data_IF_092091202762
#
_entry.id   IF_092091202762
#
_cell.length_a   1.000
_cell.length_b   1.000
_cell.length_c   1.000
_cell.angle_alpha   90.00
_cell.angle_beta   90.00
_cell.angle_gamma   90.00
#
_symmetry.space_group_name_H-M   'P 1'
#
loop_
_entity.id
_entity.type
_entity.pdbx_description
1 polymer ?
#
# COMPACT_ATOMS: atom_id res chain seq x y z
N UNK A 1 -11.78 -45.76 8.07
CA UNK A 1 -11.77 -46.01 8.66
C UNK A 1 -11.84 -45.49 10.04
N UNK A 2 -13.53 -45.83 10.07
CA UNK A 2 -13.80 -46.12 11.54
C UNK A 2 -14.67 -45.22 12.14
N UNK A 3 -16.01 -45.11 11.77
CA UNK A 3 -17.32 -45.79 12.76
C UNK A 3 -17.89 -45.37 13.44
N UNK A 4 -19.03 -44.92 13.40
CA UNK A 4 -19.91 -45.56 14.67
C UNK A 4 -20.59 -45.05 15.57
N UNK A 5 -21.39 -44.05 16.19
CA UNK A 5 -21.87 -44.45 17.18
C UNK A 5 -23.86 -44.09 16.95
N UNK A 6 -24.14 -45.06 16.89
CA UNK A 6 -25.71 -45.77 16.92
C UNK A 6 -26.27 -45.20 18.51
N UNK A 7 -27.09 -44.53 18.22
CA UNK A 7 -28.22 -44.59 19.73
C UNK A 7 -29.74 -44.90 19.39
N UNK A 8 -29.87 -45.70 19.75
CA UNK A 8 -31.60 -46.71 19.35
C UNK A 8 -32.92 -45.83 19.85
N UNK A 9 -33.53 -45.83 18.78
CA UNK A 9 -35.17 -45.74 19.08
C UNK A 9 -35.84 -46.92 20.15
N UNK A 10 -36.47 -46.38 21.04
CA UNK A 10 -37.27 -47.45 21.91
C UNK A 10 -38.96 -47.31 21.25
N UNK A 11 -39.23 -47.82 20.25
CA UNK A 11 -40.92 -48.23 20.36
C UNK A 11 -41.36 -48.46 21.87
N UNK A 12 -42.30 -47.90 22.27
CA UNK A 12 -43.81 -48.85 23.14
C UNK A 12 -44.89 -48.71 22.74
N UNK A 13 -45.04 -50.03 21.70
CA UNK A 13 -46.54 -50.36 21.29
C UNK A 13 -47.41 -50.94 22.71
N UNK A 14 -48.62 -50.90 22.34
CA UNK A 14 -50.25 -51.23 22.21
C UNK A 14 -50.21 -52.26 23.43
N UNK A 15 -50.93 -52.32 24.35
CA UNK A 15 -51.92 -53.64 25.16
C UNK A 15 -53.32 -53.15 25.47
N UNK A 16 -53.92 -53.69 23.88
CA UNK A 16 -55.46 -53.96 24.18
C UNK A 16 -55.99 -55.17 25.32
N UNK A 17 -57.35 -54.80 26.32
CA UNK A 17 -57.84 -55.74 27.09
C UNK A 17 -59.56 -55.18 27.54
N UNK A 18 -60.33 -55.36 27.13
CA UNK A 18 -61.08 -56.22 26.51
C UNK A 18 -61.64 -56.53 27.98
N UNK A 19 -63.69 -56.49 28.25
CA UNK A 19 -64.19 -57.52 29.41
C UNK A 19 -64.59 -57.18 30.42
N UNK A 20 -65.74 -57.40 31.22
CA UNK A 20 -67.07 -57.76 30.85
C UNK A 20 -67.82 -57.59 32.95
N UNK A 21 -69.28 -57.04 31.75
CA UNK A 21 -70.30 -57.29 32.46
C UNK A 21 -71.19 -57.32 34.02
N UNK A 22 -71.87 -56.25 34.23
CA UNK A 22 -72.91 -57.06 35.13
C UNK A 22 -73.35 -56.10 36.12
N UNK A 23 -74.53 -56.01 36.66
CA UNK A 23 -75.72 -55.84 35.93
C UNK A 23 -76.72 -55.09 37.07
N UNK A 24 -77.92 -54.62 36.72
CA UNK A 24 -79.16 -54.46 37.84
C UNK A 24 -79.52 -54.23 38.77
N UNK A 25 -80.34 -52.79 38.88
CA UNK A 25 -81.60 -52.83 40.18
C UNK A 25 -81.72 -51.48 39.82
N UNK A 26 -82.50 -50.62 39.15
CA UNK A 26 -83.70 -49.18 39.81
C UNK A 26 -84.49 -49.72 40.91
N UNK A 27 -84.76 -48.84 41.71
CA UNK A 27 -86.00 -47.95 41.39
C UNK A 27 -85.81 -46.16 41.32
N UNK A 28 -87.01 -46.04 40.73
CA UNK A 28 -86.94 -44.54 41.20
C UNK A 28 -87.59 -43.83 42.10
N UNK A 29 -87.05 -42.59 42.55
CA UNK A 29 -87.76 -41.74 43.43
C UNK A 29 -87.70 -40.14 42.18
N UNK A 30 -88.57 -39.50 42.34
CA UNK A 30 -89.19 -38.20 42.00
C UNK A 30 -88.65 -36.70 42.48
N UNK A 31 -88.47 -36.16 41.32
CA UNK A 31 -88.93 -34.59 41.19
C UNK A 31 -88.23 -33.61 42.22
N UNK A 32 -87.38 -32.96 41.86
CA UNK A 32 -87.09 -31.33 42.20
C UNK A 32 -86.62 -30.89 41.28
N UNK A 33 -87.19 -29.62 40.97
CA UNK A 33 -87.04 -28.59 40.30
C UNK A 33 -85.93 -27.99 40.27
N UNK A 34 -84.04 -27.49 39.59
CA UNK A 34 -83.16 -26.76 39.89
C UNK A 34 -84.09 -25.76 39.54
N UNK A 35 -84.01 -24.34 40.74
CA UNK A 35 -84.26 -23.14 40.83
C UNK A 35 -82.46 -22.52 39.93
N UNK A 36 -82.78 -22.06 38.32
CA UNK A 36 -81.58 -21.66 37.77
C UNK A 36 -80.64 -20.83 38.39
N UNK A 37 -79.52 -20.55 39.20
CA UNK A 37 -79.14 -19.77 39.65
C UNK A 37 -77.69 -19.07 38.02
N UNK A 38 -77.99 -18.06 37.71
CA UNK A 38 -77.90 -17.58 36.50
C UNK A 38 -77.17 -16.56 36.60
N UNK A 39 -76.33 -16.19 37.97
CA UNK A 39 -75.18 -15.54 38.69
C UNK A 39 -74.37 -16.18 38.26
N UNK A 40 -74.01 -17.76 38.81
CA UNK A 40 -72.48 -18.05 39.03
C UNK A 40 -72.18 -18.61 37.48
N UNK A 41 -72.89 -18.73 36.45
CA UNK A 41 -71.95 -19.06 35.22
C UNK A 41 -71.64 -17.30 34.58
N UNK A 42 -71.97 -16.43 34.93
CA UNK A 42 -71.63 -15.40 34.02
C UNK A 42 -70.02 -14.93 34.91
N UNK A 43 -70.07 -15.08 36.43
CA UNK A 43 -69.02 -15.16 36.99
C UNK A 43 -67.61 -15.88 36.57
N UNK A 44 -68.17 -16.84 36.42
CA UNK A 44 -67.23 -18.10 36.32
C UNK A 44 -66.46 -17.81 34.44
N UNK A 45 -67.64 -16.91 34.02
CA UNK A 45 -67.16 -16.44 32.32
C UNK A 45 -66.28 -15.52 32.72
N UNK A 46 -66.66 -14.72 33.53
CA UNK A 46 -66.13 -13.31 33.72
C UNK A 46 -64.24 -13.66 34.11
N UNK A 47 -64.36 -14.64 35.08
CA UNK A 47 -62.88 -14.86 35.88
C UNK A 47 -62.13 -15.64 34.79
N UNK A 48 -62.40 -16.50 33.85
CA UNK A 48 -62.33 -17.06 32.90
C UNK A 48 -61.75 -16.41 31.40
N UNK A 49 -62.32 -15.48 30.96
CA UNK A 49 -62.47 -14.29 30.25
C UNK A 49 -60.60 -13.00 30.98
N UNK A 50 -61.12 -13.27 32.30
CA UNK A 50 -59.75 -12.43 32.85
C UNK A 50 -58.44 -13.36 33.05
N UNK A 51 -58.42 -14.55 33.36
CA UNK A 51 -57.34 -15.31 32.79
C UNK A 51 -56.86 -15.59 31.90
N UNK A 52 -57.61 -15.74 30.94
CA UNK A 52 -57.07 -15.86 29.58
C UNK A 52 -56.46 -14.27 29.10
N UNK A 53 -57.03 -13.22 29.17
CA UNK A 53 -56.87 -11.95 29.59
C UNK A 53 -55.14 -11.93 29.87
N UNK A 54 -54.99 -11.94 30.82
CA UNK A 54 -53.95 -12.26 31.72
C UNK A 54 -52.46 -13.41 31.53
N UNK A 55 -53.37 -14.27 30.98
CA UNK A 55 -52.14 -15.57 29.91
C UNK A 55 -51.94 -14.74 28.41
N UNK A 56 -52.68 -14.13 27.90
CA UNK A 56 -52.53 -13.59 26.65
C UNK A 56 -51.66 -12.40 27.08
N UNK A 57 -51.74 -11.37 28.13
CA UNK A 57 -51.18 -10.26 28.60
C UNK A 57 -50.01 -10.77 28.96
N UNK A 58 -50.10 -11.47 29.59
CA UNK A 58 -47.87 -12.61 30.02
C UNK A 58 -47.76 -12.87 28.92
N UNK A 59 -48.52 -13.40 28.08
CA UNK A 59 -47.59 -14.13 27.03
C UNK A 59 -47.40 -13.13 25.39
N UNK A 60 -47.41 -11.79 25.60
CA UNK A 60 -47.40 -10.81 24.75
C UNK A 60 -45.96 -10.39 25.66
N UNK A 61 -46.02 -10.01 26.80
CA UNK A 61 -45.46 -9.42 27.26
C UNK A 61 -43.76 -10.15 27.45
N UNK A 62 -44.36 -11.52 27.78
CA UNK A 62 -43.15 -12.85 27.64
C UNK A 62 -42.66 -12.94 26.24
N UNK A 63 -43.17 -13.05 25.33
CA UNK A 63 -42.51 -13.05 23.97
C UNK A 63 -42.13 -11.73 23.60
N UNK A 64 -42.61 -10.60 24.14
CA UNK A 64 -41.49 -8.89 23.88
C UNK A 64 -40.48 -9.34 24.83
N UNK A 65 -40.36 -9.79 26.20
CA UNK A 65 -38.95 -9.77 26.85
C UNK A 65 -37.85 -10.97 25.51
N UNK A 66 -38.64 -11.96 25.40
CA UNK A 66 -37.74 -13.09 25.00
C UNK A 66 -36.88 -12.59 23.59
N UNK A 67 -38.24 -11.83 22.67
CA UNK A 67 -37.94 -11.06 21.45
C UNK A 67 -36.46 -10.09 21.96
N UNK A 68 -36.67 -9.62 22.52
CA UNK A 68 -35.74 -7.94 23.05
C UNK A 68 -34.35 -9.00 23.45
N UNK A 69 -34.54 -9.80 24.53
CA UNK A 69 -33.20 -10.95 24.32
C UNK A 69 -32.55 -11.66 23.70
N UNK A 70 -33.28 -12.06 22.55
CA UNK A 70 -33.15 -12.67 21.03
C UNK A 70 -32.35 -11.76 20.45
N UNK A 71 -33.06 -10.36 20.34
CA UNK A 71 -32.41 -9.34 19.31
C UNK A 71 -31.25 -8.80 19.71
N UNK A 72 -30.60 -9.13 18.73
CA UNK A 72 -28.69 -8.55 19.04
C UNK A 72 -28.88 -7.00 18.98
N UNK A 73 -28.64 -6.25 19.94
CA UNK A 73 -28.77 -4.85 19.85
C UNK A 73 -27.30 -4.52 18.36
N UNK A 74 -28.20 -3.54 17.66
CA UNK A 74 -27.84 -2.96 16.00
C UNK A 74 -28.19 -1.67 16.25
N UNK A 75 -27.62 -0.61 15.79
CA UNK A 75 -28.08 0.59 14.82
C UNK A 75 -28.68 0.91 13.41
N UNK A 76 -29.28 1.62 13.58
CA UNK A 76 -29.91 1.59 12.25
C UNK A 76 -29.47 2.91 10.77
N UNK A 77 -29.35 2.59 10.12
CA UNK A 77 -28.77 3.07 8.86
C UNK A 77 -27.45 3.70 8.78
N UNK A 78 -26.49 4.69 8.14
CA UNK A 78 -25.37 4.64 7.45
C UNK A 78 -24.51 5.41 8.16
N UNK A 79 -25.30 5.66 9.41
CA UNK A 79 -24.23 6.28 10.72
C UNK A 79 -24.31 7.86 10.22
N UNK A 80 -23.41 8.79 11.64
CA UNK A 80 -23.68 10.57 11.18
C UNK A 80 -22.33 11.20 11.30
N UNK A 81 -21.34 11.20 12.83
CA UNK A 81 -20.06 11.43 12.75
C UNK A 81 -18.95 10.25 12.24
N UNK A 82 -18.03 10.97 11.41
CA UNK A 82 -17.05 10.43 10.88
C UNK A 82 -16.04 10.10 12.02
N UNK A 83 -15.47 9.02 11.93
CA UNK A 83 -15.00 8.06 12.98
C UNK A 83 -13.59 7.11 11.98
N UNK A 84 -11.93 7.56 12.81
CA UNK A 84 -11.04 6.41 11.59
C UNK A 84 -10.82 5.39 12.59
N UNK A 85 -11.33 4.20 11.75
CA UNK A 85 -10.81 2.83 12.56
C UNK A 85 -9.77 2.05 11.69
N UNK A 86 -8.89 1.77 12.65
CA UNK A 86 -7.89 1.16 12.16
C UNK A 86 -8.09 -0.52 12.22
N UNK A 87 -7.63 -1.19 11.56
CA UNK A 87 -8.15 -2.50 10.73
C UNK A 87 -6.59 -3.00 10.21
N UNK A 88 -5.61 -3.53 11.58
CA UNK A 88 -4.76 -4.59 11.57
C UNK A 88 -3.85 -5.68 11.01
N UNK A 89 -3.11 -5.87 10.78
CA UNK A 89 -2.76 -7.46 10.13
C UNK A 89 -3.31 -8.20 11.44
N UNK A 90 -3.28 -9.41 11.10
CA UNK A 90 -4.19 -10.38 11.73
C UNK A 90 -5.55 -10.16 12.17
N UNK A 91 -5.66 -8.80 11.95
CA UNK A 91 -7.13 -9.06 12.75
C UNK A 91 -8.34 -9.87 12.60
N UNK A 92 -8.67 -10.65 13.38
CA UNK A 92 -10.30 -11.50 13.12
C UNK A 92 -11.34 -10.63 13.39
N UNK A 93 -12.21 -11.45 12.51
CA UNK A 93 -13.88 -10.78 12.78
C UNK A 93 -14.14 -10.25 14.18
N UNK A 94 -13.70 -11.03 15.18
CA UNK A 94 -13.95 -10.42 16.13
C UNK A 94 -13.15 -9.14 16.57
N UNK A 95 -11.72 -9.38 16.40
CA UNK A 95 -10.97 -8.27 16.90
C UNK A 95 -11.33 -6.84 16.13
N UNK A 96 -12.24 -6.94 14.72
CA UNK A 96 -12.14 -5.54 14.09
C UNK A 96 -13.63 -5.52 14.97
N UNK A 97 -14.59 -6.57 15.05
CA UNK A 97 -16.08 -5.82 16.15
C UNK A 97 -15.66 -5.15 17.46
N UNK A 98 -14.42 -5.73 17.79
CA UNK A 98 -14.25 -4.75 19.23
C UNK A 98 -13.43 -3.72 18.63
N UNK A 99 -13.11 -3.03 17.72
CA UNK A 99 -12.35 -1.82 17.59
C UNK A 99 -13.89 -1.26 16.80
N UNK A 100 -14.89 -1.70 16.64
CA UNK A 100 -16.00 -0.96 15.77
C UNK A 100 -16.49 -0.46 16.63
N UNK A 101 -17.05 -1.42 17.74
CA UNK A 101 -17.34 -1.29 18.77
C UNK A 101 -17.18 0.05 19.76
N UNK A 102 -15.83 -0.08 19.97
CA UNK A 102 -14.95 0.28 21.15
C UNK A 102 -15.14 2.00 20.21
N UNK A 103 -14.98 2.10 18.75
CA UNK A 103 -14.57 3.40 17.74
C UNK A 103 -16.69 4.09 18.23
N UNK A 104 -17.56 3.40 18.78
CA UNK A 104 -18.85 3.57 18.44
C UNK A 104 -19.51 3.84 16.77
N UNK A 105 -18.74 2.48 16.47
CA UNK A 105 -19.60 2.58 14.77
C UNK A 105 -20.38 1.44 14.83
N UNK A 106 -20.56 0.31 15.61
CA UNK A 106 -21.32 -0.37 15.96
C UNK A 106 -22.04 -0.24 16.90
N UNK A 107 -23.25 -1.42 17.53
CA UNK A 107 -24.17 -0.95 18.58
C UNK A 107 -23.54 -2.02 19.77
N UNK A 108 -22.91 -3.22 18.89
CA UNK A 108 -22.76 -4.05 19.74
C UNK A 108 -21.75 -5.45 18.85
N UNK A 109 -20.51 -5.77 19.61
CA UNK A 109 -19.50 -6.32 18.70
C UNK A 109 -20.45 -7.94 17.77
N UNK A 110 -21.56 -8.25 18.58
CA UNK A 110 -21.89 -9.54 17.81
C UNK A 110 -23.01 -9.14 17.32
N UNK A 111 -23.42 -7.96 16.43
CA UNK A 111 -24.33 -7.09 15.46
C UNK A 111 -23.04 -7.41 14.32
N UNK A 112 -22.20 -7.02 14.30
CA UNK A 112 -21.15 -6.84 13.28
C UNK A 112 -20.02 -8.32 13.14
N UNK A 113 -20.35 -9.18 14.03
CA UNK A 113 -19.60 -10.53 14.01
C UNK A 113 -20.95 -11.35 13.00
N UNK A 114 -22.00 -11.27 13.47
CA UNK A 114 -22.64 -11.79 12.46
C UNK A 114 -23.16 -11.50 11.27
N UNK A 115 -22.89 -10.07 11.10
CA UNK A 115 -22.78 -9.27 9.64
C UNK A 115 -21.35 -10.28 8.63
N UNK A 116 -20.55 -9.96 9.32
CA UNK A 116 -19.11 -10.21 8.62
C UNK A 116 -19.44 -11.83 8.69
N UNK A 117 -19.69 -12.95 9.49
CA UNK A 117 -19.99 -14.41 9.10
C UNK A 117 -21.25 -14.23 8.40
N UNK A 118 -22.05 -13.86 7.80
CA UNK A 118 -23.04 -13.40 6.83
C UNK A 118 -22.63 -13.19 5.02
N UNK A 119 -21.40 -12.73 5.16
CA UNK A 119 -21.00 -11.89 3.79
C UNK A 119 -19.60 -12.77 3.59
N UNK A 120 -19.95 -13.52 2.74
CA UNK A 120 -18.32 -14.38 1.86
C UNK A 120 -17.16 -13.32 1.69
N UNK A 121 -17.62 -11.81 1.62
CA UNK A 121 -16.47 -11.63 1.18
C UNK A 121 -15.84 -10.42 2.43
N UNK A 122 -16.12 -11.02 3.48
CA UNK A 122 -16.01 -10.33 5.10
C UNK A 122 -14.45 -10.89 5.20
N UNK A 123 -13.83 -11.70 4.44
CA UNK A 123 -12.29 -12.35 4.47
C UNK A 123 -11.53 -11.17 3.24
N UNK A 124 -12.24 -10.52 2.61
CA UNK A 124 -11.29 -9.52 1.62
C UNK A 124 -11.23 -8.50 2.40
N UNK A 125 -11.32 -8.08 3.29
CA UNK A 125 -11.51 -6.59 4.17
C UNK A 125 -9.64 -6.69 4.38
N UNK A 126 -9.24 -5.42 3.56
CA UNK A 126 -7.55 -5.18 3.92
C UNK A 126 -7.56 -4.53 4.59
N UNK A 127 -6.06 -4.65 5.51
CA UNK A 127 -5.31 -3.64 6.31
C UNK A 127 -5.77 -2.44 6.30
N UNK A 128 -5.86 -1.50 6.72
CA UNK A 128 -5.63 -0.41 6.79
C UNK A 128 -6.06 0.67 7.77
N UNK A 129 -6.45 2.14 7.66
CA UNK A 129 -7.15 3.09 8.28
C UNK A 129 -8.56 3.39 7.26
N UNK A 130 -9.19 3.37 8.05
CA UNK A 130 -10.64 3.32 7.50
C UNK A 130 -11.62 5.05 7.88
N UNK A 131 -11.95 5.62 6.95
CA UNK A 131 -12.92 6.87 7.27
C UNK A 131 -14.52 6.00 7.46
N UNK A 132 -14.95 5.38 8.40
CA UNK A 132 -16.04 4.96 8.85
C UNK A 132 -17.32 6.27 9.89
N UNK A 133 -18.44 5.44 10.00
CA UNK A 133 -19.21 6.46 10.46
C UNK A 133 -19.46 6.22 11.48
N UNK A 134 -19.82 6.97 12.85
CA UNK A 134 -20.70 6.41 14.30
C UNK A 134 -22.21 5.95 14.09
N UNK A 135 -22.20 4.84 14.68
CA UNK A 135 -23.70 4.70 14.54
C UNK A 135 -24.39 4.07 13.39
N UNK A 136 -23.05 3.36 12.53
CA UNK A 136 -23.80 2.52 11.76
C UNK A 136 -24.53 1.19 12.02
N UNK A 137 -25.28 1.09 11.03
CA UNK A 137 -25.77 -0.76 11.19
C UNK A 137 -24.43 -1.36 10.91
N UNK A 138 -24.60 -2.87 11.65
CA UNK A 138 -23.67 -3.43 11.77
C UNK A 138 -23.23 -4.33 10.25
N UNK A 139 -24.53 -4.37 9.12
CA UNK A 139 -23.93 -4.73 7.61
C UNK A 139 -23.52 -3.51 7.37
N UNK A 140 -24.07 -2.31 7.20
CA UNK A 140 -23.54 -1.06 6.62
C UNK A 140 -21.97 -0.42 6.87
N UNK A 141 -21.90 -0.87 8.14
CA UNK A 141 -20.00 -0.65 8.30
C UNK A 141 -19.36 -2.03 8.00
N UNK A 142 -20.21 -3.03 7.34
CA UNK A 142 -19.22 -3.70 6.86
C UNK A 142 -19.10 -3.53 5.46
N UNK A 143 -20.24 -3.28 4.53
CA UNK A 143 -20.37 -2.67 3.16
C UNK A 143 -19.60 -1.55 3.12
N UNK A 144 -19.29 -0.50 4.01
CA UNK A 144 -18.24 0.53 4.06
C UNK A 144 -16.40 -0.36 3.87
N UNK A 145 -16.40 -1.26 4.78
CA UNK A 145 -14.81 -1.65 4.60
C UNK A 145 -14.79 -2.44 3.77
N UNK A 146 -15.86 -2.93 2.95
CA UNK A 146 -15.59 -3.49 1.35
C UNK A 146 -15.69 -2.52 -0.07
N UNK A 147 -16.26 -1.73 0.38
CA UNK A 147 -16.72 -0.47 -0.68
C UNK A 147 -15.70 -0.30 -1.63
N UNK A 148 -15.44 -0.25 -2.80
CA UNK A 148 -14.74 -0.21 -3.90
C UNK A 148 -15.06 1.52 -4.40
N UNK A 149 -13.93 1.83 -5.31
CA UNK A 149 -14.33 2.76 -6.49
C UNK A 149 -14.03 2.20 -7.40
N UNK A 150 -14.82 2.74 -8.61
CA UNK A 150 -14.69 2.13 -10.03
C UNK A 150 -13.33 1.66 -10.84
N UNK A 151 -12.36 2.50 -9.98
CA UNK A 151 -10.83 2.08 -10.44
C UNK A 151 -10.15 0.81 -9.53
N UNK A 152 -11.65 0.17 -8.62
CA UNK A 152 -11.35 -1.12 -7.59
C UNK A 152 -10.06 -0.81 -6.73
N UNK A 153 -9.59 0.56 -6.28
CA UNK A 153 -9.19 0.86 -5.00
C UNK A 153 -10.79 1.13 -3.57
N UNK A 154 -10.11 1.31 -2.62
CA UNK A 154 -10.93 1.17 -1.51
C UNK A 154 -11.51 2.62 -1.26
N UNK A 155 -13.16 2.32 -1.79
CA UNK A 155 -13.66 3.76 -1.25
C UNK A 155 -13.63 4.35 0.09
N UNK A 156 -13.28 3.85 1.28
CA UNK A 156 -13.04 4.27 2.61
C UNK A 156 -11.70 4.17 3.28
N UNK A 157 -10.80 3.76 2.71
CA UNK A 157 -9.92 4.01 3.19
C UNK A 157 -8.90 5.04 3.25
N UNK A 158 -7.92 5.45 4.42
CA UNK A 158 -7.37 6.52 4.18
C UNK A 158 -5.89 6.18 4.45
N UNK A 159 -5.39 6.75 2.82
CA UNK A 159 -3.94 7.14 2.45
C UNK A 159 -3.41 8.27 2.21
N UNK A 160 -1.75 8.22 2.63
CA UNK A 160 -1.62 9.31 2.00
C UNK A 160 -0.52 8.79 0.52
N UNK A 161 -0.98 9.11 -0.61
CA UNK A 161 -0.49 8.65 -2.02
C UNK A 161 0.12 9.43 -2.36
N UNK A 162 1.75 8.76 -2.56
CA UNK A 162 2.72 9.65 -3.38
C UNK A 162 3.07 9.06 -4.33
N UNK A 163 3.38 9.58 -5.54
CA UNK A 163 4.26 9.23 -6.47
C UNK A 163 5.51 9.74 -6.57
N UNK A 164 6.74 8.93 -6.90
CA UNK A 164 8.34 9.27 -6.75
C UNK A 164 8.41 8.77 -8.56
N UNK A 165 8.47 10.26 -9.29
CA UNK A 165 8.76 9.76 -10.38
C UNK A 165 10.23 9.73 -10.68
N UNK A 166 10.72 8.55 -11.72
CA UNK A 166 12.37 8.77 -12.22
C UNK A 166 13.18 10.66 -12.60
N UNK A 167 14.32 9.69 -11.81
CA UNK A 167 14.87 11.37 -12.42
C UNK A 167 15.13 12.02 -11.25
N UNK A 168 13.80 12.18 -10.50
CA UNK A 168 14.16 13.05 -9.20
C UNK A 168 15.11 13.07 -8.34
N UNK A 169 15.29 14.15 -7.29
CA UNK A 169 16.29 14.06 -6.49
C UNK A 169 15.61 14.08 -5.34
N UNK A 170 16.65 13.44 -4.31
CA UNK A 170 16.10 13.51 -2.70
C UNK A 170 15.14 14.21 -2.15
N UNK A 171 15.95 15.48 -2.62
CA UNK A 171 14.89 16.75 -1.58
C UNK A 171 13.44 17.33 -2.31
N UNK A 172 13.48 16.88 -3.66
CA UNK A 172 12.33 16.96 -4.54
C UNK A 172 11.57 15.52 -3.71
N UNK A 173 11.71 14.52 -3.75
CA UNK A 173 10.93 13.40 -3.21
C UNK A 173 11.05 13.90 -1.58
N UNK A 174 11.58 14.56 -0.93
CA UNK A 174 11.20 14.62 0.59
C UNK A 174 10.23 16.29 0.20
N UNK A 175 10.01 16.80 -0.77
CA UNK A 175 9.08 18.06 -0.91
C UNK A 175 7.88 17.53 -1.02
N UNK A 176 7.65 16.49 -2.18
CA UNK A 176 6.50 15.45 -2.54
C UNK A 176 5.80 14.78 -1.17
N UNK A 177 6.89 14.31 -0.84
CA UNK A 177 6.35 13.04 0.88
C UNK A 177 5.96 14.16 1.81
N UNK A 178 6.47 15.43 2.28
CA UNK A 178 5.84 16.53 3.32
C UNK A 178 4.86 16.94 2.88
N UNK A 179 4.60 17.17 1.73
CA UNK A 179 3.58 17.78 1.16
C UNK A 179 2.12 16.85 1.31
N UNK A 180 2.45 15.67 0.67
CA UNK A 180 1.52 14.22 0.76
C UNK A 180 1.09 14.31 2.21
N UNK A 181 1.77 13.71 3.29
CA UNK A 181 1.66 13.61 4.64
C UNK A 181 1.47 14.20 5.50
N UNK A 182 1.88 15.70 5.02
CA UNK A 182 2.01 17.07 6.23
C UNK A 182 2.97 16.88 7.00
N UNK A 183 3.87 16.15 6.81
CA UNK A 183 5.24 16.17 8.20
C UNK A 183 6.17 17.03 7.47
N UNK A 184 6.87 17.33 8.53
CA UNK A 184 8.16 18.52 8.21
C UNK A 184 9.05 17.74 7.33
N UNK A 185 9.35 18.66 6.23
CA UNK A 185 10.47 18.43 4.95
C UNK A 185 11.85 17.78 6.09
N UNK A 186 12.38 18.63 7.07
CA UNK A 186 13.08 19.00 7.73
C UNK A 186 13.15 18.01 8.44
N UNK A 187 11.89 16.40 8.52
CA UNK A 187 11.99 15.27 9.11
C UNK A 187 12.80 14.05 8.29
N UNK A 188 12.18 14.49 7.03
CA UNK A 188 12.93 13.22 5.85
C UNK A 188 14.28 13.63 6.44
N UNK A 189 14.65 15.17 5.94
CA UNK A 189 16.02 14.96 5.97
C UNK A 189 16.74 14.91 6.59
N UNK A 190 16.44 14.73 8.11
CA UNK A 190 17.04 13.97 9.38
C UNK A 190 17.20 12.77 9.51
N UNK A 191 15.94 11.86 8.87
CA UNK A 191 15.81 10.62 8.54
C UNK A 191 17.21 9.68 7.27
N UNK A 192 17.36 10.91 6.79
CA UNK A 192 17.82 10.48 5.70
C UNK A 192 19.47 10.52 5.45
N UNK A 193 20.15 11.44 7.09
CA UNK A 193 21.38 11.05 7.09
C UNK A 193 22.39 9.72 7.42
N UNK A 194 21.20 8.84 7.81
CA UNK A 194 21.71 7.70 8.30
C UNK A 194 20.95 6.32 7.36
N UNK A 195 21.53 6.16 5.75
CA UNK A 195 20.54 5.67 4.63
C UNK A 195 20.70 4.28 5.17
N UNK A 196 22.09 3.68 6.28
CA UNK A 196 21.87 2.32 6.57
C UNK A 196 21.04 1.92 7.19
N UNK A 197 20.81 2.62 8.48
CA UNK A 197 19.39 2.83 9.46
C UNK A 197 18.34 3.00 9.04
N UNK A 198 17.83 3.42 7.54
CA UNK A 198 16.32 2.79 6.88
C UNK A 198 16.76 1.99 6.15
N UNK A 199 17.98 1.15 5.78
CA UNK A 199 18.05 -1.12 5.56
C UNK A 199 18.55 -0.59 4.03
N UNK A 200 19.32 0.55 3.69
CA UNK A 200 20.25 0.75 2.83
C UNK A 200 21.33 -0.08 3.44
N UNK A 201 22.03 -1.45 2.65
CA UNK A 201 23.25 -2.24 2.66
C UNK A 201 24.85 -1.47 3.04
N UNK A 202 25.24 -1.74 4.26
CA UNK A 202 26.80 -0.88 3.89
C UNK A 202 27.49 -1.35 2.72
N UNK A 203 27.17 -2.77 1.89
CA UNK A 203 28.45 -2.84 1.16
C UNK A 203 28.11 -1.99 -0.46
N UNK A 204 26.60 -1.16 -0.38
CA UNK A 204 26.30 -0.52 -1.56
C UNK A 204 27.53 0.68 -1.79
N UNK A 205 27.91 1.26 -0.51
CA UNK A 205 29.20 2.18 -0.03
C UNK A 205 30.66 1.85 -0.37
N UNK A 206 30.42 0.71 -1.35
CA UNK A 206 31.71 0.72 -2.00
C UNK A 206 32.10 0.96 -3.62
N UNK A 207 33.22 1.58 -3.73
CA UNK A 207 34.19 1.59 -4.98
C UNK A 207 35.25 0.63 -5.35
N UNK A 208 35.10 0.32 -6.92
CA UNK A 208 36.36 -0.83 -7.57
C UNK A 208 37.57 0.19 -7.37
N UNK A 209 36.92 1.57 -8.17
CA UNK A 209 37.89 2.32 -8.92
C UNK A 209 38.90 3.34 -7.55
N UNK A 210 38.13 3.15 -6.04
CA UNK A 210 39.56 3.50 -4.88
C UNK A 210 38.78 5.18 -4.89
N UNK A 211 37.79 5.26 -5.41
CA UNK A 211 37.48 6.98 -5.69
C UNK A 211 36.61 7.39 -4.29
N UNK A 212 36.52 8.25 -3.55
CA UNK A 212 35.33 8.98 -2.64
C UNK A 212 33.88 8.59 -2.56
N UNK A 213 33.37 7.79 -2.22
CA UNK A 213 31.81 7.33 -1.77
C UNK A 213 31.11 8.60 -0.81
N UNK A 214 30.22 9.22 -1.51
CA UNK A 214 29.15 10.19 -0.89
C UNK A 214 28.20 9.07 -0.32
N UNK A 215 27.92 8.77 1.30
CA UNK A 215 26.78 8.19 1.97
C UNK A 215 25.62 8.65 1.89
N UNK A 216 24.84 8.85 1.02
CA UNK A 216 23.92 9.27 0.91
C UNK A 216 22.64 8.86 0.20
N UNK A 217 21.15 9.03 0.36
CA UNK A 217 19.87 8.19 0.78
C UNK A 217 19.61 8.51 -1.28
N UNK A 218 20.58 9.22 -1.51
CA UNK A 218 20.00 9.94 -3.59
C UNK A 218 20.55 8.51 -4.13
N UNK A 219 19.50 8.09 -4.97
CA UNK A 219 19.79 6.65 -6.32
C UNK A 219 19.08 5.76 -5.33
N UNK A 220 18.61 5.77 -4.11
CA UNK A 220 18.06 4.75 -3.34
C UNK A 220 16.47 5.02 -2.96
N UNK A 221 15.67 5.89 -3.58
CA UNK A 221 15.05 6.00 -3.51
C UNK A 221 13.77 5.65 -4.85
N UNK A 222 13.38 4.60 -5.10
CA UNK A 222 13.06 4.00 -6.24
C UNK A 222 11.89 4.63 -6.80
N UNK A 223 11.85 5.21 -8.22
CA UNK A 223 10.36 5.78 -8.50
C UNK A 223 9.29 4.73 -8.32
N UNK A 224 8.59 5.04 -7.90
CA UNK A 224 7.17 3.97 -7.55
C UNK A 224 5.90 4.68 -6.93
N UNK A 225 4.75 4.41 -7.20
CA UNK A 225 3.68 5.02 -6.26
C UNK A 225 3.22 4.63 -5.01
N UNK A 226 3.73 5.22 -3.98
CA UNK A 226 3.51 4.44 -2.59
C UNK A 226 2.72 4.98 -1.66
N UNK A 227 1.71 4.52 -0.87
CA UNK A 227 0.73 4.86 -0.15
C UNK A 227 1.15 4.34 1.49
N UNK A 228 1.15 5.31 2.06
CA UNK A 228 1.01 6.00 3.80
C UNK A 228 0.28 6.12 4.42
N UNK A 229 -0.26 4.95 5.80
CA UNK A 229 -0.57 4.97 6.37
C UNK A 229 -1.18 6.61 7.55
N UNK A 230 -2.30 6.54 7.77
CA UNK A 230 -1.86 8.00 8.48
C UNK A 230 -1.23 7.78 9.80
N UNK A 231 -0.38 9.02 10.15
CA UNK A 231 0.20 9.28 11.53
C UNK A 231 1.62 8.07 11.17
N UNK A 232 2.63 7.84 10.23
CA UNK A 232 3.57 7.06 10.51
C UNK A 232 4.51 8.14 9.82
N UNK A 233 5.49 8.19 10.61
CA UNK A 233 6.55 8.77 10.46
C UNK A 233 7.90 9.35 9.56
N UNK A 234 8.24 10.16 9.04
CA UNK A 234 9.26 9.98 8.25
C UNK A 234 10.29 8.96 7.86
N UNK A 235 10.40 8.14 9.26
CA UNK A 235 11.62 7.37 8.90
C UNK A 235 11.09 6.24 8.56
N UNK A 236 10.35 5.87 9.18
CA UNK A 236 9.15 4.17 8.71
C UNK A 236 8.93 4.78 6.74
N UNK A 237 8.34 5.75 5.90
CA UNK A 237 7.87 6.01 4.99
C UNK A 237 9.60 6.12 4.65
N UNK A 238 10.37 6.31 4.98
CA UNK A 238 11.59 6.11 3.51
C UNK A 238 12.21 4.53 4.09
N UNK A 239 12.08 3.79 5.50
CA UNK A 239 12.24 2.37 4.96
C UNK A 239 11.49 1.81 4.09
N UNK A 240 10.45 1.77 4.08
CA UNK A 240 9.43 1.19 3.10
C UNK A 240 9.45 1.13 1.66
N UNK A 241 9.72 2.82 1.38
CA UNK A 241 10.80 3.45 -0.02
C UNK A 241 11.96 2.66 -0.32
N UNK A 242 12.76 2.12 0.82
CA UNK A 242 14.09 2.08 0.95
C UNK A 242 13.99 0.17 0.36
N UNK A 243 12.91 -0.43 1.23
CA UNK A 243 12.57 -1.96 1.44
C UNK A 243 12.37 -2.23 -0.48
N UNK A 244 11.56 -1.30 -0.99
CA UNK A 244 10.75 -1.15 -2.21
C UNK A 244 12.53 -1.34 -3.46
N UNK A 245 13.07 -0.48 -2.78
CA UNK A 245 14.38 -0.50 -3.98
C UNK A 245 15.46 -2.09 -3.42
N UNK A 246 15.43 -2.59 -2.78
CA UNK A 246 16.03 -3.99 -2.64
C UNK A 246 15.45 -4.87 -2.90
N UNK A 247 13.97 -4.72 -3.27
CA UNK A 247 13.12 -6.00 -3.29
C UNK A 247 13.61 -5.53 -4.99
N UNK A 248 13.23 -4.64 -5.71
CA UNK A 248 13.91 -4.08 -7.04
C UNK A 248 15.19 -4.51 -7.47
N UNK A 249 16.24 -4.49 -6.88
CA UNK A 249 17.78 -4.44 -7.09
C UNK A 249 17.28 -6.04 -6.74
N UNK A 250 17.12 -7.20 -5.98
CA UNK A 250 17.15 -8.52 -6.28
C UNK A 250 16.26 -9.39 -6.88
N UNK A 251 15.35 -8.30 -7.63
CA UNK A 251 14.58 -8.74 -8.91
C UNK A 251 15.64 -8.72 -10.21
N UNK A 252 16.28 -8.29 -9.93
CA UNK A 252 17.13 -7.49 -11.07
C UNK A 252 17.96 -8.31 -11.22
N UNK A 253 18.76 -9.27 -9.59
CA UNK A 253 19.84 -9.51 -9.66
C UNK A 253 20.99 -8.71 -10.07
N UNK A 254 20.58 -7.77 -9.51
CA UNK A 254 21.37 -6.10 -10.34
C UNK A 254 23.11 -6.15 -9.54
N UNK A 255 22.74 -6.86 -8.20
CA UNK A 255 24.23 -6.91 -7.72
C UNK A 255 25.24 -7.96 -8.62
N UNK A 256 24.81 -9.10 -8.50
CA UNK A 256 25.75 -9.84 -9.34
C UNK A 256 25.94 -9.75 -10.71
N UNK A 257 25.07 -9.52 -11.56
CA UNK A 257 24.66 -9.01 -12.48
C UNK A 257 26.22 -8.15 -12.80
N UNK A 258 26.31 -7.07 -12.21
CA UNK A 258 27.10 -6.00 -12.78
C UNK A 258 28.57 -6.53 -12.51
N UNK A 259 28.45 -7.31 -10.93
CA UNK A 259 29.76 -7.63 -11.01
C UNK A 259 30.24 -9.13 -11.71
N UNK A 260 29.37 -9.62 -12.04
CA UNK A 260 29.92 -10.59 -13.74
C UNK A 260 30.10 -9.96 -14.65
N UNK A 261 29.21 -9.33 -15.17
CA UNK A 261 29.23 -8.76 -16.33
C UNK A 261 30.18 -7.49 -16.69
N UNK A 262 30.06 -6.26 -15.91
CA UNK A 262 31.10 -5.03 -15.63
C UNK A 262 32.24 -4.99 -15.03
N UNK A 263 32.29 -5.83 -14.09
CA UNK A 263 33.60 -6.27 -12.98
C UNK A 263 34.17 -4.70 -12.12
N UNK A 264 33.41 -3.88 -11.78
CA UNK A 264 32.89 -3.07 -11.49
C UNK A 264 31.58 -2.86 -10.02
N UNK A 265 31.69 -1.97 -8.95
CA UNK A 265 30.29 -2.30 -7.98
C UNK A 265 29.02 -2.15 -7.83
N UNK A 266 28.19 -3.03 -7.49
CA UNK A 266 27.04 -2.08 -7.58
C UNK A 266 26.72 -0.82 -7.77
N UNK A 267 27.45 0.21 -6.41
CA UNK A 267 27.38 1.47 -6.57
C UNK A 267 27.91 2.50 -7.81
N UNK A 268 28.67 1.69 -8.59
CA UNK A 268 29.10 2.46 -9.68
C UNK A 268 28.08 2.43 -10.60
N UNK A 269 27.56 1.27 -10.74
CA UNK A 269 26.80 1.34 -11.81
C UNK A 269 25.09 1.85 -11.66
N UNK A 270 24.92 1.89 -10.43
CA UNK A 270 24.00 3.16 -9.20
C UNK A 270 23.96 4.39 -9.90
N UNK A 271 25.30 4.58 -9.77
CA UNK A 271 25.55 6.27 -10.07
C UNK A 271 25.54 6.54 -11.74
N UNK A 272 25.94 5.28 -12.65
CA UNK A 272 25.92 5.37 -13.85
C UNK A 272 24.42 5.34 -14.59
N UNK A 273 23.72 4.78 -13.99
CA UNK A 273 22.28 4.55 -13.65
C UNK A 273 21.34 5.89 -13.69
N UNK A 274 22.01 6.49 -12.60
CA UNK A 274 21.16 8.09 -12.22
C UNK A 274 21.91 8.84 -13.18
N UNK A 275 22.95 9.11 -13.88
CA UNK A 275 23.50 9.76 -14.67
C UNK A 275 22.48 9.29 -15.88
N UNK A 276 22.42 7.75 -16.51
CA UNK A 276 21.93 7.28 -17.78
C UNK A 276 19.91 8.11 -17.42
N UNK A 277 19.48 8.32 -16.55
CA UNK A 277 18.30 8.55 -16.51
C UNK A 277 18.32 9.95 -16.67
N UNK A 278 19.20 10.78 -16.33
CA UNK A 278 18.90 12.34 -16.60
C UNK A 278 19.40 12.33 -17.94
N UNK A 279 20.23 12.03 -18.68
CA UNK A 279 20.54 12.23 -19.84
C UNK A 279 20.01 11.25 -20.97
N UNK A 280 19.38 10.16 -20.74
CA UNK A 280 18.10 9.85 -21.94
C UNK A 280 17.45 9.74 -21.88
N UNK A 281 16.14 9.57 -22.56
CA UNK A 281 15.23 9.56 -22.69
C UNK A 281 14.18 8.27 -23.33
N UNK A 282 15.10 7.51 -23.68
CA UNK A 282 14.50 5.97 -24.01
C UNK A 282 15.60 5.55 -24.00
N UNK A 283 14.93 4.04 -23.68
CA UNK A 283 16.24 2.76 -22.92
C UNK A 283 17.00 2.43 -23.71
N UNK A 284 17.32 2.63 -24.84
CA UNK A 284 18.05 2.45 -25.91
C UNK A 284 19.13 3.04 -25.48
N UNK A 285 18.81 4.59 -25.68
CA UNK A 285 19.50 6.22 -25.05
C UNK A 285 20.42 5.26 -24.20
N UNK A 286 19.81 5.19 -23.19
CA UNK A 286 20.40 4.83 -22.00
C UNK A 286 21.41 3.94 -21.37
N UNK A 287 21.02 2.79 -22.21
CA UNK A 287 21.59 2.12 -22.14
C UNK A 287 23.19 2.34 -23.32
N UNK A 288 22.93 2.88 -24.17
CA UNK A 288 24.02 3.78 -25.14
C UNK A 288 25.02 4.56 -24.07
N UNK A 289 24.28 5.57 -23.82
CA UNK A 289 24.94 6.46 -22.17
C UNK A 289 25.60 5.46 -21.34
N UNK A 290 24.94 4.74 -20.75
CA UNK A 290 25.91 4.06 -19.72
C UNK A 290 27.18 3.54 -20.30
N UNK A 291 27.09 2.92 -21.35
CA UNK A 291 28.59 2.42 -22.26
C UNK A 291 29.23 3.77 -22.80
N UNK A 292 28.59 5.23 -22.77
CA UNK A 292 29.73 5.87 -23.06
C UNK A 292 30.38 6.48 -21.58
N UNK A 293 29.75 6.19 -20.97
CA UNK A 293 30.34 6.85 -19.12
C UNK A 293 31.19 5.81 -18.77
N UNK A 294 31.29 4.81 -18.84
CA UNK A 294 31.96 3.12 -18.53
C UNK A 294 33.25 2.85 -19.57
N UNK A 295 33.10 3.58 -20.42
CA UNK A 295 34.20 3.58 -21.32
C UNK A 295 35.59 4.95 -21.80
N UNK A 296 34.80 6.07 -21.17
CA UNK A 296 35.07 7.50 -20.87
C UNK A 296 35.87 7.29 -18.94
N UNK A 297 35.27 6.81 -18.43
CA UNK A 297 35.81 6.53 -16.78
C UNK A 297 36.89 5.58 -16.80
N UNK A 298 37.19 4.32 -17.21
CA UNK A 298 37.58 3.12 -17.40
C UNK A 298 38.36 2.18 -18.50
N UNK A 299 37.83 3.24 -19.72
CA UNK A 299 38.86 2.45 -21.25
C UNK A 299 39.97 3.27 -21.52
N UNK A 300 39.93 4.47 -20.71
CA UNK A 300 42.03 5.43 -21.03
C UNK A 300 41.90 6.04 -22.36
N UNK A 301 40.65 6.08 -23.50
CA UNK A 301 41.01 6.30 -24.20
C UNK A 301 40.70 7.97 -24.49
N UNK A 302 39.98 8.59 -23.74
CA UNK A 302 38.92 9.76 -23.65
C UNK A 302 40.18 10.74 -22.39
N UNK A 303 40.45 11.76 -23.03
CA UNK A 303 41.15 13.07 -22.39
C UNK A 303 40.70 13.00 -20.53
N UNK A 304 41.57 13.13 -19.81
CA UNK A 304 41.52 12.98 -18.37
C UNK A 304 40.39 11.81 -17.57
N UNK A 305 40.12 11.11 -18.39
CA UNK A 305 38.72 10.13 -18.25
C UNK A 305 37.56 10.44 -17.32
N UNK A 306 37.60 12.16 -17.57
CA UNK A 306 36.44 12.46 -17.25
C UNK A 306 34.97 12.45 -18.54
N UNK A 307 33.92 13.14 -17.49
CA UNK A 307 32.71 12.63 -18.43
C UNK A 307 32.41 13.74 -18.36
N UNK A 308 32.68 14.91 -18.12
CA UNK A 308 32.18 16.05 -19.19
C UNK A 308 30.72 16.42 -19.30
N UNK A 309 30.34 16.06 -17.80
CA UNK A 309 28.54 16.07 -18.25
C UNK A 309 27.75 17.44 -17.49
N UNK A 310 27.30 18.51 -17.91
CA UNK A 310 26.45 19.30 -17.09
C UNK A 310 25.44 18.72 -16.40
N UNK A 311 24.93 17.93 -16.16
CA UNK A 311 23.76 17.17 -15.97
C UNK A 311 24.52 16.69 -13.88
N UNK A 312 25.55 16.48 -13.93
CA UNK A 312 26.56 16.40 -12.17
C UNK A 312 26.77 17.99 -11.94
N UNK A 313 26.75 19.07 -12.82
CA UNK A 313 27.28 20.63 -12.01
C UNK A 313 25.58 20.73 -11.83
N UNK A 314 24.47 20.50 -12.54
CA UNK A 314 23.24 21.02 -11.97
C UNK A 314 22.54 20.19 -11.22
N UNK A 315 23.09 19.36 -10.85
CA UNK A 315 23.09 18.10 -9.55
C UNK A 315 23.24 19.08 -8.67
N UNK A 316 24.65 19.19 -8.51
CA UNK A 316 25.12 20.34 -7.70
C UNK A 316 24.57 21.50 -7.18
N UNK A 317 23.88 22.25 -8.27
CA UNK A 317 23.93 23.16 -8.05
C UNK A 317 22.42 22.95 -7.15
N UNK A 318 21.36 22.07 -7.31
CA UNK A 318 20.18 21.80 -7.06
C UNK A 318 20.15 21.21 -5.69
N UNK A 319 21.04 20.53 -5.21
CA UNK A 319 21.53 20.28 -3.88
C UNK A 319 21.90 21.30 -3.30
N UNK A 320 23.01 22.51 -3.58
CA UNK A 320 22.97 24.18 -2.60
C UNK A 320 22.56 24.68 -2.96
N UNK A 321 20.98 24.64 -3.07
CA UNK A 321 19.93 25.63 -2.87
C UNK A 321 20.31 26.67 -4.32
N UNK A 322 20.69 26.17 -5.38
CA UNK A 322 20.62 27.07 -6.51
C UNK A 322 19.82 26.51 -7.77
N UNK A 323 19.58 27.61 -8.82
CA UNK A 323 18.67 26.72 -9.89
C UNK A 323 19.50 26.12 -10.42
N UNK A 324 19.08 25.54 -11.49
CA UNK A 324 19.93 24.75 -12.82
C UNK A 324 19.96 25.56 -13.67
N UNK A 325 21.20 25.58 -14.59
CA UNK A 325 21.02 26.21 -15.73
C UNK A 325 21.04 25.78 -17.07
N UNK A 326 21.00 26.10 -18.01
CA UNK A 326 20.92 25.95 -19.58
C UNK A 326 22.50 25.21 -19.60
N UNK A 327 22.87 24.28 -20.56
CA UNK A 327 24.53 24.56 -20.57
C UNK A 327 24.83 25.75 -21.33
N UNK A 328 23.96 26.52 -21.86
CA UNK A 328 24.66 28.02 -22.68
C UNK A 328 24.69 28.93 -21.28
N UNK A 329 23.74 28.60 -20.45
CA UNK A 329 23.95 29.51 -19.38
C UNK A 329 25.11 29.30 -18.02
N UNK A 330 25.41 27.40 -18.32
CA UNK A 330 26.94 27.29 -17.45
C UNK A 330 28.12 28.10 -17.79
N UNK A 331 28.54 28.93 -16.34
CA UNK A 331 29.50 29.10 -16.98
C UNK A 331 30.76 28.63 -16.60
N UNK A 332 31.91 29.08 -17.04
CA UNK A 332 33.47 28.11 -16.71
C UNK A 332 33.78 28.31 -15.09
N UNK A 333 33.02 29.10 -14.65
CA UNK A 333 33.45 28.77 -12.60
C UNK A 333 32.12 27.84 -11.86
N UNK A 334 31.39 27.26 -13.10
CA UNK A 334 30.02 26.34 -12.81
C UNK A 334 30.93 25.23 -12.89
N UNK A 335 31.49 25.32 -13.95
CA UNK A 335 31.81 23.90 -14.95
C UNK A 335 33.51 23.67 -14.11
N UNK A 336 34.41 24.44 -13.60
CA UNK A 336 35.22 24.28 -12.98
C UNK A 336 35.16 24.65 -11.24
N UNK A 337 34.22 24.41 -11.05
CA UNK A 337 34.09 24.66 -9.38
C UNK A 337 34.75 23.83 -8.52
N UNK A 338 36.10 24.03 -7.60
CA UNK A 338 36.51 23.20 -6.95
C UNK A 338 35.49 22.66 -5.49
N UNK A 339 34.51 23.46 -5.28
CA UNK A 339 33.88 23.00 -4.09
C UNK A 339 32.92 21.83 -4.39
N UNK A 340 32.49 22.01 -5.94
CA UNK A 340 31.25 20.70 -6.08
C UNK A 340 32.19 19.43 -6.08
N UNK A 341 31.61 18.80 -5.30
CA UNK A 341 32.10 17.18 -4.89
C UNK A 341 31.70 16.56 -6.41
N UNK A 342 30.65 16.61 -7.52
CA UNK A 342 30.00 15.95 -8.06
C UNK A 342 30.51 15.84 -9.42
N UNK A 343 31.15 16.84 -9.52
CA UNK A 343 32.05 17.78 -11.22
C UNK A 343 32.68 16.99 -12.01
N UNK A 344 32.63 16.59 -12.92
CA UNK A 344 32.66 15.52 -14.03
C UNK A 344 33.97 16.16 -15.06
N UNK A 345 33.85 17.51 -15.30
CA UNK A 345 34.97 18.27 -16.23
C UNK A 345 36.21 17.98 -15.74
N UNK A 346 36.83 18.35 -14.55
CA UNK A 346 37.70 18.35 -13.62
C UNK A 346 38.20 16.68 -13.00
N UNK A 347 37.25 16.54 -12.49
CA UNK A 347 37.49 14.85 -12.30
C UNK A 347 37.33 13.50 -12.81
N UNK A 348 38.26 12.83 -13.23
CA UNK A 348 38.27 11.50 -14.08
C UNK A 348 37.62 10.67 -13.56
N UNK A 349 36.54 10.24 -13.99
CA UNK A 349 35.51 8.82 -13.66
C UNK A 349 34.06 9.32 -13.19
N UNK A 350 33.68 8.38 -12.69
CA UNK A 350 32.37 8.65 -12.06
C UNK A 350 32.09 9.61 -11.08
N UNK A 351 31.60 10.38 -11.03
CA UNK A 351 30.95 11.11 -9.76
C UNK A 351 31.03 10.64 -8.31
N UNK A 352 30.92 10.53 -7.13
CA UNK A 352 31.21 10.43 -5.65
C UNK A 352 30.10 9.92 -5.24
N UNK A 353 28.46 9.75 -5.85
CA UNK A 353 27.26 9.11 -6.18
C UNK A 353 26.16 9.60 -6.75
N UNK A 354 25.23 8.93 -7.01
CA UNK A 354 24.21 8.92 -8.01
C UNK A 354 23.79 10.29 -7.77
N UNK A 355 23.27 11.31 -8.67
CA UNK A 355 22.56 12.52 -9.38
C UNK A 355 21.37 12.55 -9.18
N UNK A 356 20.38 11.47 -9.36
CA UNK A 356 19.20 11.54 -9.32
C UNK A 356 18.68 9.69 -8.77
N UNK A 357 17.62 9.62 -8.55
CA UNK A 357 16.69 8.30 -8.46
C UNK A 357 16.61 7.81 -9.86
N UNK A 358 17.34 6.82 -10.72
CA UNK A 358 16.77 5.63 -11.49
C UNK A 358 15.71 4.94 -11.43
N UNK A 359 14.92 4.98 -12.50
CA UNK A 359 13.74 4.05 -12.65
C UNK A 359 14.64 2.43 -13.28
N UNK A 360 13.84 1.41 -13.65
CA UNK A 360 13.78 0.39 -13.81
C UNK A 360 15.07 0.02 -15.17
N UNK A 361 14.58 0.61 -16.23
CA UNK A 361 15.54 1.20 -17.64
C UNK A 361 16.37 1.86 -17.67
N UNK A 362 17.42 2.36 -16.38
CA UNK A 362 17.83 3.16 -16.49
C UNK A 362 19.11 1.88 -15.96
N UNK A 363 17.96 1.43 -14.64
CA UNK A 363 19.29 0.08 -14.21
C UNK A 363 19.34 -0.83 -15.05
N UNK A 364 18.65 -1.43 -15.75
CA UNK A 364 18.61 -2.56 -16.96
C UNK A 364 19.47 -2.05 -17.79
N UNK A 365 19.59 -0.44 -18.46
CA UNK A 365 20.79 0.21 -18.92
C UNK A 365 22.16 0.00 -18.54
N UNK A 366 21.86 0.51 -17.24
CA UNK A 366 23.83 0.51 -16.96
C UNK A 366 23.91 -0.68 -16.28
N UNK A 367 23.49 -1.79 -16.19
CA UNK A 367 23.88 -3.04 -15.73
C UNK A 367 24.21 -4.09 -17.30
N UNK A 368 23.38 -3.66 -18.30
CA UNK A 368 23.42 -4.37 -19.87
C UNK A 368 23.74 -3.51 -20.90
N UNK A 369 25.53 -2.31 -20.83
CA UNK A 369 25.36 -1.55 -21.99
C UNK A 369 25.38 -2.58 -22.95
N UNK A 370 25.66 -1.71 -24.33
CA UNK A 370 25.89 -2.33 -25.10
C UNK A 370 27.56 -2.48 -25.92
N UNK A 371 28.10 -3.45 -25.91
CA UNK A 371 29.66 -3.75 -26.35
C UNK A 371 30.16 -3.04 -27.27
N UNK A 372 30.33 -1.73 -27.25
CA UNK A 372 30.83 -1.20 -28.02
C UNK A 372 31.89 0.17 -28.33
N UNK A 373 32.16 1.06 -28.84
CA UNK A 373 33.78 1.70 -28.56
C UNK A 373 33.27 3.02 -28.78
N UNK A 374 31.67 3.76 -27.96
CA UNK A 374 31.17 5.34 -28.11
C UNK A 374 32.12 5.84 -27.00
N UNK A 375 32.00 6.85 -27.16
CA UNK A 375 33.10 7.99 -26.54
C UNK A 375 32.09 9.34 -26.16
N UNK A 376 31.40 9.75 -26.76
CA UNK A 376 30.50 10.81 -27.01
C UNK A 376 28.85 10.35 -27.38
N UNK A 377 28.23 11.13 -27.10
CA UNK A 377 26.45 11.48 -27.34
C UNK A 377 25.96 12.83 -27.07
N UNK A 378 24.87 12.84 -28.02
CA UNK A 378 24.18 14.08 -28.03
C UNK A 378 22.99 13.89 -29.05
N UNK A 379 21.79 14.63 -28.12
CA UNK A 379 20.56 14.45 -28.48
C UNK A 379 20.03 15.39 -29.76
N UNK A 380 19.60 14.27 -30.88
CA UNK A 380 19.67 14.91 -32.38
C UNK A 380 18.35 15.47 -32.99
N UNK A 381 17.23 15.20 -32.02
CA UNK A 381 15.83 15.77 -32.14
C UNK A 381 15.42 16.27 -31.36
N UNK A 382 13.92 16.82 -31.40
CA UNK A 382 12.84 17.09 -30.32
C UNK A 382 12.33 16.50 -29.57
N UNK A 383 12.09 14.78 -29.87
CA UNK A 383 11.61 13.85 -29.07
C UNK A 383 13.06 13.38 -28.23
N UNK A 384 13.92 13.57 -28.62
CA UNK A 384 14.96 13.06 -27.36
C UNK A 384 15.66 12.26 -27.81
N UNK A 385 15.90 11.51 -29.15
CA UNK A 385 16.79 10.41 -29.58
C UNK A 385 17.96 11.27 -29.22
N UNK A 386 19.17 10.37 -29.04
CA UNK A 386 20.14 10.29 -28.79
C UNK A 386 21.32 9.71 -29.96
N UNK A 387 22.07 10.39 -30.19
CA UNK A 387 23.41 9.83 -31.60
C UNK A 387 24.70 9.73 -30.59
N UNK A 388 24.97 8.74 -30.86
CA UNK A 388 26.52 8.43 -30.27
C UNK A 388 27.25 8.34 -31.29
N UNK A 389 28.73 8.55 -30.83
CA UNK A 389 29.79 8.37 -31.71
C UNK A 389 31.14 8.24 -31.11
N UNK A 390 32.18 7.56 -31.81
CA UNK A 390 33.41 7.06 -31.52
C UNK A 390 34.48 7.89 -31.43
N UNK A 391 34.31 8.57 -32.34
CA UNK A 391 35.34 9.88 -32.49
C UNK A 391 34.70 11.14 -32.83
N UNK A 392 35.56 12.11 -32.34
CA UNK A 392 35.40 13.58 -32.35
C UNK A 392 34.72 14.03 -33.46
N UNK A 393 35.02 13.85 -34.90
CA UNK A 393 34.83 14.16 -35.66
C UNK A 393 33.34 13.59 -36.24
N UNK A 394 33.45 12.09 -35.90
CA UNK A 394 31.66 11.54 -35.82
C UNK A 394 30.54 12.18 -34.73
N UNK A 395 31.02 12.93 -33.81
CA UNK A 395 30.56 13.49 -32.83
C UNK A 395 29.99 15.05 -33.37
N UNK A 396 31.14 15.82 -33.89
CA UNK A 396 30.63 17.16 -34.55
C UNK A 396 29.82 17.52 -35.63
N UNK A 397 29.06 15.66 -36.30
CA UNK A 397 28.43 15.52 -37.72
C UNK A 397 27.51 15.35 -36.75
N UNK A 398 26.96 14.85 -35.78
CA UNK A 398 25.90 14.28 -34.76
C UNK A 398 25.56 16.00 -34.18
N UNK A 399 26.39 16.46 -33.74
CA UNK A 399 26.02 18.18 -33.14
C UNK A 399 25.55 18.92 -34.62
N UNK A 400 26.16 19.10 -35.59
CA UNK A 400 25.30 19.25 -36.72
C UNK A 400 24.49 19.37 -37.35
N UNK A 401 23.67 17.52 -36.57
CA UNK A 401 22.43 17.30 -37.13
C UNK A 401 21.71 17.99 -35.73
N UNK A 402 21.89 17.70 -34.76
CA UNK A 402 21.30 18.44 -33.67
C UNK A 402 20.96 19.54 -34.40
N UNK A 403 21.65 20.90 -34.03
CA UNK A 403 21.77 22.23 -34.65
C UNK A 403 20.37 22.30 -35.80
N UNK A 404 21.05 21.22 -37.06
CA UNK A 404 19.91 21.96 -37.54
C UNK A 404 18.45 20.90 -37.27
N UNK A 405 18.12 20.02 -36.52
CA UNK A 405 16.95 19.72 -35.85
C UNK A 405 16.25 20.95 -34.63
N UNK A 406 17.11 21.73 -34.85
CA UNK A 406 16.99 23.42 -33.57
C UNK A 406 16.58 22.40 -32.10
N UNK A 407 17.53 21.29 -32.43
CA UNK A 407 18.05 21.05 -30.48
C UNK A 407 18.84 21.38 -29.69
N UNK A 408 19.78 22.22 -30.32
CA UNK A 408 21.00 23.14 -29.95
C UNK A 408 21.26 24.42 -30.72
#
# INVERSE_FOLDING_TARGET
MIDDLDIPFEDYERGRHRRRRGGRGAPQARGGRPRRRRGRSLFALFITLVLLGALAAGGWYGVGKIRAYLTVPDYSGDGDTAVMVHIAPDDSGKDMADKLYQANVVKSQKAFVNAFNANPQSKTIEVGYYQLRQHMKASKALDALLARNPDHTLANRVSSGVTITEGEISTEVFAALAKATNLPVTDFQNAAKDPVALGVSPDWFTRQDGKPVQKSIEGFLYPATYEFDPGVDATAILKKIIANFNAEMTKLDFLNQVQATLHISPFEALIAASIAQVEGRFPDDMAGIARVLYNRAYGGKFPCSCLQLDSTVNYWLRVSGQTPKSSKDLTVSDLHNPKDPYNTHDKPGLPIGPISNPGADALQAAMNPPKNGYLYFVAIDKEGHTAFATTEQEHAANIALAKKNGVL
#
